data_IF_776341876032
#
_entry.id   IF_776341876032
#
_cell.length_a   1.000
_cell.length_b   1.000
_cell.length_c   1.000
_cell.angle_alpha   90.00
_cell.angle_beta   90.00
_cell.angle_gamma   90.00
#
_symmetry.space_group_name_H-M   'P 1'
#
loop_
_entity.id
_entity.type
_entity.pdbx_description
1 polymer ?
#
# COMPACT_ATOMS: atom_id res chain seq x y z
N UNK A 1 49.41 100.73 -103.52
CA UNK A 1 48.66 99.42 -101.97
C UNK A 1 47.41 100.05 -101.59
N UNK A 2 46.35 99.33 -101.58
CA UNK A 2 45.18 100.55 -101.09
C UNK A 2 44.86 99.52 -100.11
N UNK A 3 44.11 100.14 -99.11
CA UNK A 3 44.09 99.69 -97.29
C UNK A 3 42.81 98.55 -98.17
N UNK A 4 42.14 98.48 -98.46
CA UNK A 4 41.41 96.89 -98.71
C UNK A 4 42.21 95.80 -99.45
N UNK A 5 43.16 96.10 -99.97
CA UNK A 5 43.85 94.40 -100.50
C UNK A 5 45.06 94.08 -98.98
N UNK A 6 45.11 95.25 -98.63
CA UNK A 6 45.79 94.95 -96.99
C UNK A 6 44.73 93.79 -96.10
N UNK A 7 43.62 94.61 -95.85
CA UNK A 7 42.44 94.04 -95.24
C UNK A 7 41.94 92.92 -95.46
N UNK A 8 41.96 92.57 -97.06
CA UNK A 8 41.36 91.07 -97.08
C UNK A 8 42.42 90.33 -97.56
N UNK A 9 43.50 90.90 -97.42
CA UNK A 9 44.76 89.66 -96.85
C UNK A 9 44.93 89.20 -95.92
N UNK A 10 44.86 90.13 -94.72
CA UNK A 10 44.66 90.08 -92.87
C UNK A 10 43.45 89.23 -92.82
N UNK A 11 42.25 88.92 -93.81
CA UNK A 11 41.10 88.35 -93.08
C UNK A 11 41.26 87.05 -93.65
N UNK A 12 41.98 87.46 -95.22
CA UNK A 12 42.19 85.86 -95.53
C UNK A 12 43.11 84.91 -94.63
N UNK A 13 44.48 85.61 -94.49
CA UNK A 13 44.98 85.13 -92.87
C UNK A 13 44.36 84.69 -91.91
N UNK A 14 43.57 85.73 -91.51
CA UNK A 14 43.26 85.56 -90.13
C UNK A 14 41.90 83.72 -90.22
N UNK A 15 41.09 83.91 -91.55
CA UNK A 15 40.14 82.84 -92.10
C UNK A 15 41.04 81.68 -92.09
N UNK A 16 41.82 81.60 -92.69
CA UNK A 16 43.14 80.47 -92.71
C UNK A 16 43.41 79.72 -91.09
N UNK A 17 44.08 80.72 -90.27
CA UNK A 17 44.49 80.89 -88.96
C UNK A 17 43.25 80.03 -88.05
N UNK A 18 41.79 80.32 -88.64
CA UNK A 18 40.80 80.29 -87.69
C UNK A 18 40.24 78.44 -88.27
N UNK A 19 40.68 78.62 -89.45
CA UNK A 19 39.93 77.15 -90.01
C UNK A 19 41.25 76.22 -89.59
N UNK A 20 42.78 76.51 -89.38
CA UNK A 20 43.29 75.27 -89.08
C UNK A 20 43.10 75.00 -87.57
N UNK A 21 42.94 76.26 -86.53
CA UNK A 21 42.80 76.16 -85.76
C UNK A 21 41.54 75.03 -84.94
N UNK A 22 40.55 75.12 -85.82
CA UNK A 22 38.83 74.31 -85.40
C UNK A 22 39.12 73.31 -86.25
N UNK A 23 39.88 72.49 -87.09
CA UNK A 23 40.38 71.82 -87.67
C UNK A 23 41.04 71.05 -86.66
N UNK A 24 42.40 71.37 -86.19
CA UNK A 24 43.23 70.81 -85.09
C UNK A 24 42.17 70.77 -83.72
N UNK A 25 41.19 71.53 -83.37
CA UNK A 25 40.41 71.39 -82.13
C UNK A 25 39.45 70.24 -82.47
N UNK A 26 38.91 69.92 -83.75
CA UNK A 26 38.22 68.92 -83.86
C UNK A 26 39.12 67.61 -84.00
N UNK A 27 40.18 67.70 -84.60
CA UNK A 27 40.95 66.54 -84.14
C UNK A 27 41.04 65.86 -82.98
N UNK A 28 41.51 67.01 -81.87
CA UNK A 28 41.86 66.70 -80.48
C UNK A 28 40.80 66.42 -79.67
N UNK A 29 39.45 66.81 -80.25
CA UNK A 29 38.25 66.64 -79.67
C UNK A 29 37.53 64.81 -80.13
N UNK A 30 37.85 64.39 -81.07
CA UNK A 30 37.96 62.92 -81.96
C UNK A 30 38.78 62.11 -81.33
N UNK A 31 40.24 62.50 -80.74
CA UNK A 31 41.17 61.75 -80.02
C UNK A 31 41.21 61.75 -78.91
N UNK A 32 40.44 62.35 -77.91
CA UNK A 32 40.00 62.69 -76.65
C UNK A 32 39.01 61.25 -76.83
N UNK A 33 38.22 61.87 -77.79
CA UNK A 33 36.90 60.59 -77.35
C UNK A 33 37.63 59.19 -77.81
N UNK A 34 37.80 58.83 -79.10
CA UNK A 34 38.82 57.80 -78.90
C UNK A 34 39.59 57.36 -77.70
N UNK A 35 40.02 57.91 -76.70
CA UNK A 35 41.08 57.60 -75.62
C UNK A 35 39.95 57.21 -74.66
N UNK A 36 38.70 58.39 -74.36
CA UNK A 36 37.63 57.82 -73.77
C UNK A 36 37.11 56.75 -73.94
N UNK A 37 36.43 56.27 -74.78
CA UNK A 37 35.92 54.98 -75.36
C UNK A 37 36.94 53.75 -75.09
N UNK A 38 37.89 54.33 -75.16
CA UNK A 38 38.97 52.91 -74.38
C UNK A 38 39.46 52.58 -73.63
N UNK A 39 39.41 53.55 -72.17
CA UNK A 39 39.06 53.70 -71.23
C UNK A 39 38.13 52.66 -70.49
N UNK A 40 37.15 53.06 -70.89
CA UNK A 40 35.46 52.90 -70.97
C UNK A 40 35.08 51.22 -70.59
N UNK A 41 35.80 50.76 -72.09
CA UNK A 41 36.29 49.24 -72.28
C UNK A 41 37.01 48.77 -71.23
N UNK A 42 38.41 49.09 -71.25
CA UNK A 42 38.87 49.03 -70.13
C UNK A 42 38.32 49.02 -68.28
N UNK A 43 38.05 49.95 -68.23
CA UNK A 43 36.58 49.94 -66.74
C UNK A 43 35.69 48.81 -66.97
N UNK A 44 35.24 48.95 -67.98
CA UNK A 44 34.25 47.56 -68.07
C UNK A 44 34.70 46.50 -68.18
N UNK A 45 35.98 46.03 -68.68
CA UNK A 45 36.59 44.46 -68.67
C UNK A 45 36.93 44.30 -67.30
N UNK A 46 37.39 45.08 -66.86
CA UNK A 46 37.93 45.19 -64.96
C UNK A 46 36.69 44.67 -64.22
N UNK A 47 35.55 45.56 -64.66
CA UNK A 47 34.57 45.29 -63.56
C UNK A 47 33.82 43.56 -63.66
N UNK A 48 33.62 43.87 -64.83
CA UNK A 48 33.25 42.06 -65.70
C UNK A 48 34.12 41.06 -64.81
N UNK A 49 35.66 41.38 -64.71
CA UNK A 49 36.62 39.95 -64.41
C UNK A 49 36.14 40.06 -62.62
N UNK A 50 35.89 41.65 -62.20
CA UNK A 50 36.14 41.56 -60.48
C UNK A 50 34.56 41.21 -60.13
N UNK A 51 33.57 40.81 -60.47
CA UNK A 51 32.54 40.72 -60.88
C UNK A 51 32.46 39.25 -60.46
N UNK A 52 33.40 38.76 -61.73
CA UNK A 52 33.36 37.35 -62.06
C UNK A 52 34.02 36.18 -60.54
N UNK A 53 35.27 37.21 -60.15
CA UNK A 53 36.18 36.81 -58.89
C UNK A 53 35.49 37.01 -57.62
N UNK A 54 34.49 37.93 -57.50
CA UNK A 54 33.53 37.85 -56.68
C UNK A 54 32.35 36.87 -56.46
N UNK A 55 31.96 36.59 -57.57
CA UNK A 55 31.27 35.51 -57.72
C UNK A 55 31.68 34.21 -57.38
N UNK A 56 31.98 33.82 -57.92
CA UNK A 56 33.17 32.76 -58.26
C UNK A 56 33.75 32.31 -56.42
N UNK A 57 33.74 33.68 -55.46
CA UNK A 57 34.01 33.31 -53.83
C UNK A 57 32.81 32.88 -53.28
N UNK A 58 31.84 33.46 -53.77
CA UNK A 58 30.35 33.97 -53.05
C UNK A 58 29.52 32.55 -52.93
N UNK A 59 29.85 31.46 -54.07
CA UNK A 59 29.21 30.63 -54.46
C UNK A 59 30.08 29.18 -53.20
N UNK A 60 31.33 29.58 -53.46
CA UNK A 60 32.20 28.93 -52.34
C UNK A 60 31.99 29.02 -50.76
N UNK A 61 31.56 30.05 -50.64
CA UNK A 61 30.99 30.09 -48.72
C UNK A 61 29.27 29.62 -48.98
N UNK A 62 28.67 29.91 -50.12
CA UNK A 62 27.59 28.81 -49.97
C UNK A 62 27.73 27.13 -49.16
N UNK A 63 28.84 26.98 -50.30
CA UNK A 63 28.76 25.28 -49.91
C UNK A 63 29.51 25.23 -48.71
N UNK A 64 30.22 26.44 -47.75
CA UNK A 64 30.72 26.32 -46.53
C UNK A 64 29.08 26.01 -45.70
N UNK A 65 27.79 27.07 -46.38
CA UNK A 65 26.84 27.31 -44.92
C UNK A 65 26.24 25.76 -44.90
N UNK A 66 26.18 25.17 -46.13
CA UNK A 66 25.47 24.01 -46.08
C UNK A 66 25.91 22.92 -45.04
N UNK A 67 27.14 22.34 -45.11
CA UNK A 67 27.71 21.60 -44.34
C UNK A 67 27.66 22.29 -42.69
N UNK A 68 28.12 23.73 -42.47
CA UNK A 68 27.68 24.15 -41.15
C UNK A 68 26.27 23.69 -40.45
N UNK A 69 25.54 24.11 -41.30
CA UNK A 69 23.74 23.98 -40.90
C UNK A 69 23.77 22.44 -40.56
N UNK A 70 24.37 21.53 -41.19
CA UNK A 70 23.90 20.07 -40.94
C UNK A 70 24.74 20.16 -39.62
N UNK A 71 25.90 20.26 -39.88
CA UNK A 71 26.35 20.16 -38.61
C UNK A 71 25.56 21.01 -36.90
N UNK A 72 25.32 22.11 -37.40
CA UNK A 72 24.35 22.98 -36.19
C UNK A 72 23.17 21.95 -36.04
N UNK A 73 22.30 21.52 -36.70
CA UNK A 73 21.25 20.89 -37.07
C UNK A 73 21.42 19.31 -35.57
N UNK A 74 22.78 18.76 -36.20
CA UNK A 74 23.29 17.87 -35.39
C UNK A 74 23.61 18.13 -34.02
N UNK A 75 24.16 18.81 -33.84
CA UNK A 75 24.52 19.11 -32.45
C UNK A 75 23.16 19.83 -31.69
N UNK A 76 22.17 20.04 -32.17
CA UNK A 76 21.19 20.64 -31.43
C UNK A 76 20.42 19.37 -31.13
N UNK A 77 20.30 18.38 -31.74
CA UNK A 77 19.66 17.48 -32.12
C UNK A 77 20.16 16.09 -30.72
N UNK A 78 21.83 15.85 -30.75
CA UNK A 78 22.58 15.98 -29.58
C UNK A 78 21.82 16.30 -28.38
N UNK A 79 22.31 17.57 -28.07
CA UNK A 79 22.17 18.54 -27.14
C UNK A 79 20.66 18.31 -26.32
N UNK A 80 19.19 18.30 -27.51
CA UNK A 80 17.85 18.17 -27.15
C UNK A 80 17.78 16.37 -26.61
N UNK A 81 18.82 15.09 -27.08
CA UNK A 81 18.35 13.88 -26.60
C UNK A 81 19.12 13.60 -25.49
N UNK A 82 20.18 14.70 -25.21
CA UNK A 82 20.82 14.04 -23.71
C UNK A 82 20.02 15.13 -22.66
N UNK A 83 19.74 16.54 -22.99
CA UNK A 83 19.20 17.09 -21.97
C UNK A 83 17.62 16.27 -21.92
N UNK A 84 16.90 15.40 -22.76
CA UNK A 84 15.95 14.38 -22.35
C UNK A 84 16.17 13.62 -21.76
N UNK A 85 17.30 12.75 -21.30
CA UNK A 85 18.07 11.69 -21.13
C UNK A 85 18.25 12.01 -19.48
N UNK A 86 18.84 13.27 -19.14
CA UNK A 86 19.33 14.23 -18.27
C UNK A 86 17.75 13.95 -17.60
N UNK A 87 16.98 15.11 -18.27
CA UNK A 87 15.38 15.07 -17.75
C UNK A 87 14.58 13.90 -17.04
N UNK A 88 15.09 12.27 -17.82
CA UNK A 88 14.40 11.20 -17.49
C UNK A 88 15.04 10.83 -16.32
N UNK A 89 16.17 10.70 -16.06
CA UNK A 89 17.04 10.16 -15.22
C UNK A 89 16.68 11.45 -13.94
N UNK A 90 16.50 12.56 -13.83
CA UNK A 90 16.30 13.42 -13.02
C UNK A 90 15.08 13.12 -12.41
N UNK A 91 13.86 12.26 -13.25
CA UNK A 91 12.33 12.19 -12.43
C UNK A 91 12.65 10.63 -12.18
N UNK A 92 13.19 10.05 -12.52
CA UNK A 92 13.67 8.27 -11.94
C UNK A 92 14.02 8.66 -11.17
N UNK A 93 15.10 9.03 -10.68
CA UNK A 93 15.92 9.34 -9.65
C UNK A 93 14.75 9.89 -8.29
N UNK A 94 13.96 11.18 -8.73
CA UNK A 94 13.14 11.90 -7.86
C UNK A 94 12.08 10.72 -7.62
N UNK A 95 11.61 9.96 -8.22
CA UNK A 95 10.30 9.29 -8.14
C UNK A 95 10.72 7.93 -7.09
N UNK A 96 11.65 6.91 -7.39
CA UNK A 96 13.00 6.37 -6.54
C UNK A 96 12.81 6.72 -4.50
N UNK A 97 13.71 8.35 -4.95
CA UNK A 97 13.31 8.89 -3.60
C UNK A 97 12.10 9.01 -2.96
N UNK A 98 10.88 9.22 -3.71
CA UNK A 98 9.76 9.43 -3.23
C UNK A 98 8.90 7.76 -2.58
N UNK A 99 9.55 7.00 -3.06
CA UNK A 99 9.35 5.55 -2.67
C UNK A 99 10.18 5.01 -1.59
N UNK A 100 11.33 5.61 -1.42
CA UNK A 100 11.94 5.22 -0.15
C UNK A 100 11.23 6.04 0.92
N UNK A 101 11.00 7.52 0.72
CA UNK A 101 10.50 8.55 1.65
C UNK A 101 9.09 8.23 2.18
N UNK A 102 8.15 7.51 1.22
CA UNK A 102 6.72 6.73 1.35
C UNK A 102 6.61 5.89 1.89
N UNK A 103 8.07 4.96 1.93
CA UNK A 103 8.19 3.60 2.82
C UNK A 103 8.79 3.82 3.95
N UNK A 104 9.52 5.10 3.90
CA UNK A 104 9.90 5.50 5.37
C UNK A 104 8.88 5.95 6.70
N UNK A 105 7.98 6.68 5.93
CA UNK A 105 6.94 7.29 6.62
C UNK A 105 5.72 6.50 7.00
N UNK A 106 5.47 5.13 6.09
CA UNK A 106 4.19 4.24 6.28
C UNK A 106 5.13 3.64 7.59
N UNK A 107 6.73 3.09 7.50
CA UNK A 107 7.42 2.54 8.56
C UNK A 107 6.73 2.56 10.08
N UNK A 108 7.29 4.39 10.01
CA UNK A 108 7.41 5.06 11.15
C UNK A 108 6.04 5.26 11.76
N UNK A 109 4.93 5.43 10.93
CA UNK A 109 3.29 5.51 11.05
C UNK A 109 3.02 3.65 11.90
N UNK A 110 3.44 2.59 10.73
CA UNK A 110 2.81 1.62 11.35
C UNK A 110 3.52 1.31 13.01
N UNK A 111 4.79 1.56 13.36
CA UNK A 111 5.78 1.68 14.10
C UNK A 111 4.68 2.77 15.78
N UNK A 112 4.64 3.53 15.34
CA UNK A 112 3.42 4.54 16.16
C UNK A 112 2.38 4.02 16.21
N UNK A 113 1.21 3.03 15.26
CA UNK A 113 0.39 2.47 15.96
C UNK A 113 0.45 1.20 16.59
N UNK A 114 1.79 0.84 16.48
CA UNK A 114 1.76 -0.86 17.14
C UNK A 114 2.48 -0.41 18.48
N UNK A 115 2.65 0.98 19.16
CA UNK A 115 3.36 1.32 20.02
C UNK A 115 1.75 1.74 20.86
N UNK A 116 0.70 2.48 20.07
CA UNK A 116 -0.10 3.12 20.94
C UNK A 116 -0.71 1.46 21.39
N UNK A 117 -0.98 0.52 20.36
CA UNK A 117 -1.80 -0.48 20.57
C UNK A 117 -1.19 -1.05 21.81
N UNK A 118 0.06 -1.50 22.37
CA UNK A 118 0.83 -2.04 23.66
C UNK A 118 0.56 -0.71 24.32
N UNK A 119 0.71 0.09 24.20
CA UNK A 119 0.07 1.01 25.33
C UNK A 119 -0.78 0.81 25.94
N UNK A 120 -2.05 1.09 25.14
CA UNK A 120 -3.89 1.09 25.61
C UNK A 120 -3.82 -0.46 26.19
N UNK A 121 -3.33 -1.42 25.67
CA UNK A 121 -3.63 -2.94 26.02
C UNK A 121 -3.10 -3.27 27.25
N UNK A 122 -1.37 -2.78 27.53
CA UNK A 122 -1.32 -2.95 28.67
C UNK A 122 -1.64 -1.89 29.88
N UNK A 123 -2.55 -0.68 29.51
CA UNK A 123 -2.79 -0.16 30.68
C UNK A 123 -4.59 -0.47 31.43
N UNK A 124 -4.48 -1.63 30.73
CA UNK A 124 -6.48 -1.73 30.96
C UNK A 124 -6.24 -2.59 32.70
N UNK A 125 -7.15 -2.59 33.00
CA UNK A 125 -7.34 -3.50 34.86
C UNK A 125 -8.42 -4.52 34.88
N UNK A 126 -9.02 -4.49 33.70
CA UNK A 126 -9.79 -5.69 34.15
C UNK A 126 -9.74 -6.85 32.45
N UNK A 127 -9.49 -7.71 32.22
CA UNK A 127 -9.14 -9.13 31.61
C UNK A 127 -10.28 -8.80 30.33
N UNK A 128 -11.37 -8.15 30.55
CA UNK A 128 -12.20 -8.34 29.50
C UNK A 128 -12.07 -7.20 28.69
N UNK A 129 -11.28 -5.52 29.29
CA UNK A 129 -10.71 -4.64 28.29
C UNK A 129 -9.41 -4.95 27.93
N UNK A 130 -8.19 -5.39 28.74
CA UNK A 130 -7.40 -6.32 27.19
C UNK A 130 -7.85 -7.04 26.15
N UNK A 131 -8.58 -8.01 26.16
CA UNK A 131 -8.78 -8.99 25.08
C UNK A 131 -10.09 -8.01 24.37
N UNK A 132 -10.96 -6.71 24.93
CA UNK A 132 -11.34 -5.79 23.32
C UNK A 132 -10.64 -4.75 23.19
N UNK A 133 -9.33 -4.53 23.92
CA UNK A 133 -8.19 -3.37 23.11
C UNK A 133 -7.48 -4.33 22.27
N UNK A 134 -7.37 -5.75 22.15
CA UNK A 134 -6.15 -6.42 21.63
C UNK A 134 -7.11 -6.93 19.81
N UNK A 135 -8.46 -6.81 20.56
CA UNK A 135 -9.54 -7.29 19.01
C UNK A 135 -9.76 -6.60 18.66
N UNK A 136 -9.50 -4.92 19.09
CA UNK A 136 -9.65 -3.72 18.31
C UNK A 136 -8.55 -3.55 17.59
N UNK A 137 -6.97 -3.64 18.19
CA UNK A 137 -6.07 -3.11 17.33
C UNK A 137 -5.34 -4.24 16.44
N UNK A 138 -5.61 -5.84 16.72
CA UNK A 138 -5.76 -6.55 15.35
C UNK A 138 -6.10 -6.27 14.34
N UNK A 139 -7.76 -5.88 14.73
CA UNK A 139 -8.17 -5.02 12.52
C UNK A 139 -7.45 -4.55 12.21
N UNK A 140 -6.21 -3.49 12.27
CA UNK A 140 -5.57 -2.88 12.06
C UNK A 140 -3.82 -3.63 10.78
N UNK A 141 -4.18 -4.95 11.48
CA UNK A 141 -3.28 -5.92 10.95
C UNK A 141 -3.78 -7.01 10.46
N UNK A 142 -4.87 -7.42 10.13
CA UNK A 142 -5.47 -8.56 9.43
C UNK A 142 -6.69 -8.06 8.80
N UNK A 143 -7.16 -8.05 7.44
CA UNK A 143 -8.50 -7.83 7.04
C UNK A 143 -9.46 -8.32 7.39
N UNK A 144 -9.19 -9.69 8.06
CA UNK A 144 -10.41 -10.61 8.97
C UNK A 144 -9.60 -11.52 10.03
N UNK A 145 -10.78 -11.84 11.16
CA UNK A 145 -10.22 -11.89 12.00
C UNK A 145 -11.25 -12.74 13.06
N UNK A 146 -11.37 -13.51 13.99
CA UNK A 146 -11.52 -14.07 15.12
C UNK A 146 -11.05 -14.23 16.52
N UNK A 147 -11.61 -14.31 17.26
CA UNK A 147 -10.92 -14.48 18.40
C UNK A 147 -11.67 -15.97 19.30
N UNK A 148 -10.89 -16.48 20.48
CA UNK A 148 -11.56 -17.94 20.75
C UNK A 148 -11.10 -18.19 22.30
N UNK A 149 -11.81 -18.16 23.18
CA UNK A 149 -11.32 -18.56 24.39
C UNK A 149 -11.61 -19.96 24.95
N UNK A 150 -10.18 -20.43 25.87
CA UNK A 150 -10.48 -21.69 26.00
C UNK A 150 -11.30 -21.16 27.51
N UNK A 151 -12.09 -23.08 27.49
CA UNK A 151 -13.09 -22.90 28.50
C UNK A 151 -13.66 -24.09 28.74
N UNK A 152 -13.50 -25.09 30.03
CA UNK A 152 -13.58 -26.07 30.32
C UNK A 152 -13.33 -27.03 28.67
N UNK A 153 -11.75 -27.12 28.47
CA UNK A 153 -11.23 -27.68 27.74
C UNK A 153 -11.76 -27.93 26.39
N UNK A 154 -12.68 -26.67 25.66
CA UNK A 154 -13.54 -26.50 24.55
C UNK A 154 -12.94 -24.95 24.08
N UNK A 155 -12.63 -24.46 22.70
CA UNK A 155 -12.53 -23.20 21.98
C UNK A 155 -14.34 -22.87 22.12
N UNK A 156 -14.08 -21.71 22.93
CA UNK A 156 -15.53 -21.03 21.98
C UNK A 156 -15.33 -19.49 21.86
N UNK A 157 -15.64 -19.17 20.72
CA UNK A 157 -15.77 -17.93 19.99
C UNK A 157 -16.56 -16.80 20.85
N UNK A 158 -15.43 -16.18 20.60
CA UNK A 158 -15.88 -14.73 21.43
C UNK A 158 -15.97 -13.27 20.65
N UNK A 159 -15.53 -12.90 19.35
CA UNK A 159 -15.54 -11.76 18.81
C UNK A 159 -14.91 -12.36 17.47
N UNK A 160 -15.64 -11.81 16.68
CA UNK A 160 -14.81 -11.23 14.92
C UNK A 160 -14.54 -9.99 15.03
N UNK A 161 -13.45 -9.94 14.36
CA UNK A 161 -12.53 -8.27 13.67
C UNK A 161 -12.50 -8.12 12.07
N UNK A 162 -12.07 -6.86 11.69
CA UNK A 162 -11.82 -6.97 9.88
C UNK A 162 -13.27 -6.92 9.32
N UNK A 163 -14.02 -7.59 9.28
CA UNK A 163 -15.27 -7.68 8.84
C UNK A 163 -16.73 -6.59 9.17
N UNK A 164 -16.22 -6.03 8.99
CA UNK A 164 -17.06 -4.32 9.66
C UNK A 164 -18.91 -4.84 8.61
N UNK A 165 -19.01 -5.46 7.51
CA UNK A 165 -19.62 -5.55 6.96
C UNK A 165 -20.83 -6.86 7.75
N UNK A 166 -20.77 -7.40 8.82
CA UNK A 166 -21.03 -8.62 8.87
C UNK A 166 -22.25 -8.39 9.98
N UNK A 167 -23.67 -8.64 9.15
CA UNK A 167 -25.07 -8.30 9.78
C UNK A 167 -24.88 -8.73 11.58
N UNK A 168 -24.30 -10.28 11.83
CA UNK A 168 -24.50 -10.55 12.97
C UNK A 168 -23.34 -10.90 13.45
N UNK A 169 -22.67 -9.87 14.45
CA UNK A 169 -21.19 -10.06 14.68
C UNK A 169 -21.48 -11.13 16.10
N UNK A 170 -22.42 -11.35 16.87
CA UNK A 170 -22.98 -12.87 17.33
C UNK A 170 -22.22 -14.03 17.42
N UNK A 171 -22.53 -13.82 15.90
CA UNK A 171 -22.53 -15.63 15.63
C UNK A 171 -21.42 -16.29 15.98
N UNK A 172 -20.13 -15.81 15.75
CA UNK A 172 -19.04 -16.06 16.71
C UNK A 172 -19.46 -17.14 17.98
N UNK A 173 -20.40 -16.90 18.63
CA UNK A 173 -20.53 -17.49 20.05
C UNK A 173 -21.23 -18.50 19.64
N UNK A 174 -21.51 -19.12 18.51
CA UNK A 174 -22.48 -20.26 18.21
C UNK A 174 -21.33 -21.42 17.89
N UNK A 175 -19.63 -20.91 17.46
CA UNK A 175 -18.97 -21.86 17.68
C UNK A 175 -18.10 -22.23 18.96
N UNK A 176 -18.57 -23.83 18.56
CA UNK A 176 -18.24 -24.35 20.24
C UNK A 176 -17.36 -25.60 19.96
N UNK A 177 -16.38 -26.02 19.83
CA UNK A 177 -15.74 -27.97 19.45
C UNK A 177 -15.00 -27.86 20.91
N UNK A 178 -14.26 -29.12 21.32
CA UNK A 178 -13.16 -29.57 21.84
C UNK A 178 -12.03 -29.32 21.10
N UNK A 179 -10.92 -28.80 22.52
CA UNK A 179 -9.86 -28.68 21.79
C UNK A 179 -8.96 -29.94 21.22
N UNK A 180 -9.68 -31.01 21.64
CA UNK A 180 -9.32 -32.65 21.04
C UNK A 180 -9.68 -32.59 19.57
N UNK A 181 -10.43 -31.37 18.79
CA UNK A 181 -10.68 -31.59 17.21
C UNK A 181 -9.33 -31.35 16.65
N UNK A 182 -9.06 -31.48 15.58
CA UNK A 182 -8.17 -31.75 14.56
C UNK A 182 -8.08 -29.84 13.88
N UNK A 183 -7.83 -29.06 14.50
CA UNK A 183 -7.91 -27.86 14.26
C UNK A 183 -6.88 -27.01 14.20
N UNK A 184 -6.67 -25.96 13.45
CA UNK A 184 -5.10 -25.23 13.50
C UNK A 184 -5.49 -24.30 14.95
N UNK A 185 -6.30 -23.78 15.38
CA UNK A 185 -6.74 -23.14 16.63
C UNK A 185 -6.29 -24.60 17.74
N UNK A 186 -7.24 -25.84 17.70
CA UNK A 186 -6.20 -26.60 18.52
C UNK A 186 -5.05 -27.05 18.88
N UNK A 187 -4.01 -27.07 17.45
CA UNK A 187 -2.37 -27.15 17.52
C UNK A 187 -1.73 -26.23 17.69
N UNK A 188 -2.66 -24.46 18.00
CA UNK A 188 -1.72 -23.17 18.21
C UNK A 188 -1.61 -23.24 19.36
N UNK A 189 -3.65 -23.73 20.64
CA UNK A 189 -3.45 -23.97 21.72
C UNK A 189 -2.45 -24.89 22.72
N UNK A 190 -2.42 -26.05 21.82
CA UNK A 190 -1.28 -26.75 22.15
C UNK A 190 -0.39 -27.15 22.24
N UNK A 191 0.01 -26.47 21.18
CA UNK A 191 1.90 -26.72 21.09
C UNK A 191 2.48 -25.09 21.49
N UNK A 192 1.78 -24.22 21.93
CA UNK A 192 1.70 -22.73 22.20
C UNK A 192 2.50 -22.15 21.29
N UNK A 193 2.45 -22.38 20.17
CA UNK A 193 3.17 -21.86 18.66
C UNK A 193 2.24 -21.41 17.53
N UNK A 194 2.32 -20.30 17.20
CA UNK A 194 1.80 -19.46 15.77
C UNK A 194 1.72 -20.71 14.75
N UNK A 195 0.30 -20.97 14.26
CA UNK A 195 0.16 -22.16 13.22
C UNK A 195 -0.09 -21.65 12.24
N UNK A 196 0.79 -21.50 10.77
CA UNK A 196 0.69 -20.65 9.30
C UNK A 196 0.27 -22.27 8.05
N UNK A 197 -0.94 -22.24 8.18
CA UNK A 197 -1.71 -23.01 7.60
C UNK A 197 -2.67 -22.71 6.11
N UNK A 198 -2.87 -23.40 5.18
CA UNK A 198 -4.36 -23.27 4.58
C UNK A 198 -5.39 -23.85 4.55
N UNK A 199 -6.60 -23.36 3.91
CA UNK A 199 -8.06 -24.24 3.97
C UNK A 199 -8.07 -26.06 3.40
N UNK A 200 -7.93 -27.02 4.18
CA UNK A 200 -8.14 -28.29 4.09
C UNK A 200 -7.00 -29.02 4.89
N UNK A 201 -5.94 -27.94 5.53
CA UNK A 201 -5.19 -29.01 6.11
C UNK A 201 -5.29 -29.46 7.46
N UNK A 202 -6.58 -29.10 8.38
CA UNK A 202 -6.81 -29.49 9.35
C UNK A 202 -8.24 -30.23 8.96
N UNK A 203 -8.59 -31.24 9.33
CA UNK A 203 -9.91 -31.77 8.81
C UNK A 203 -11.16 -30.87 9.48
N UNK A 204 -11.03 -30.59 10.98
CA UNK A 204 -11.90 -29.89 11.84
C UNK A 204 -12.42 -28.34 11.35
N UNK A 205 -11.16 -27.87 10.66
CA UNK A 205 -11.25 -26.22 10.52
C UNK A 205 -12.60 -25.66 10.16
N UNK A 206 -13.43 -26.62 9.18
CA UNK A 206 -14.91 -26.57 8.66
C UNK A 206 -15.47 -25.99 10.08
N UNK A 207 -15.53 -26.41 10.99
CA UNK A 207 -17.00 -26.28 12.13
C UNK A 207 -16.52 -24.81 12.58
N UNK A 208 -15.47 -24.26 12.20
CA UNK A 208 -15.52 -22.86 12.83
C UNK A 208 -15.72 -21.89 11.33
N UNK A 209 -15.04 -22.29 10.10
CA UNK A 209 -15.01 -21.46 9.22
C UNK A 209 -16.28 -21.01 8.43
N UNK A 210 -17.11 -22.49 8.28
CA UNK A 210 -18.47 -22.72 7.91
C UNK A 210 -19.79 -21.35 8.77
N UNK A 211 -19.34 -21.87 9.82
CA UNK A 211 -20.22 -20.74 11.11
C UNK A 211 -19.57 -18.91 10.93
N UNK A 212 -18.58 -18.85 10.73
CA UNK A 212 -17.66 -17.80 10.68
C UNK A 212 -18.49 -16.73 9.22
N UNK A 213 -18.67 -17.83 8.19
CA UNK A 213 -19.04 -17.85 6.73
C UNK A 213 -17.62 -17.18 5.95
N UNK A 214 -16.50 -17.67 6.50
CA UNK A 214 -15.03 -17.36 6.31
C UNK A 214 -14.69 -17.75 5.10
N UNK A 215 -15.31 -19.17 4.46
CA UNK A 215 -14.86 -19.99 3.13
C UNK A 215 -13.53 -20.50 3.21
N UNK A 216 -13.15 -20.61 2.67
CA UNK A 216 -11.75 -21.52 1.68
C UNK A 216 -10.69 -20.64 2.04
N UNK A 217 -9.93 -19.91 3.10
CA UNK A 217 -8.87 -18.97 2.87
C UNK A 217 -7.34 -19.76 2.12
N UNK A 218 -6.62 -19.19 1.83
CA UNK A 218 -5.31 -19.70 0.98
C UNK A 218 -4.26 -19.94 2.20
N UNK A 219 -4.80 -18.61 3.08
CA UNK A 219 -3.26 -18.71 4.09
C UNK A 219 -4.09 -18.39 5.28
N UNK A 220 -3.97 -19.08 6.44
CA UNK A 220 -4.58 -18.96 7.44
C UNK A 220 -3.60 -19.00 9.15
N UNK A 221 -4.18 -18.02 9.86
CA UNK A 221 -3.24 -18.10 11.49
C UNK A 221 -3.73 -18.10 12.20
N UNK A 222 -3.41 -19.28 12.59
CA UNK A 222 -3.75 -19.48 14.72
C UNK A 222 -2.64 -19.00 15.36
N UNK A 223 -2.62 -17.99 16.33
CA UNK A 223 -2.10 -17.39 16.80
C UNK A 223 -2.21 -17.57 18.84
N UNK A 224 -1.62 -18.26 19.53
CA UNK A 224 -1.89 -18.88 20.91
C UNK A 224 -2.17 -17.20 22.12
N UNK A 225 -2.90 -16.52 22.68
CA UNK A 225 -2.70 -15.90 23.64
C UNK A 225 -2.19 -17.04 25.05
N UNK A 226 -1.10 -17.25 25.21
CA UNK A 226 -0.71 -17.70 26.44
C UNK A 226 -0.92 -17.31 27.66
N UNK A 227 -0.62 -17.76 28.64
CA UNK A 227 -1.08 -17.38 30.06
C UNK A 227 -0.68 -18.61 31.07
N UNK A 228 0.26 -17.99 32.27
CA UNK A 228 0.71 -18.91 33.01
C UNK A 228 1.43 -20.50 32.43
N UNK A 229 1.28 -20.37 30.79
CA UNK A 229 2.41 -21.28 30.26
C UNK A 229 1.27 -22.73 29.83
N UNK A 230 0.17 -21.93 29.85
CA UNK A 230 -0.98 -22.53 28.83
C UNK A 230 -1.92 -21.87 28.15
N UNK A 231 -1.82 -21.95 26.62
CA UNK A 231 -2.89 -21.48 26.10
C UNK A 231 -4.20 -21.53 26.54
N UNK A 232 -4.70 -20.10 26.93
CA UNK A 232 -6.01 -20.01 27.20
C UNK A 232 -6.66 -19.30 26.43
N UNK A 233 -6.51 -18.78 25.36
CA UNK A 233 -7.30 -18.09 24.02
C UNK A 233 -6.56 -18.26 22.78
N UNK A 234 -7.13 -18.56 21.39
CA UNK A 234 -6.32 -18.48 20.26
C UNK A 234 -7.32 -16.90 19.56
N UNK A 235 -6.45 -16.49 18.53
CA UNK A 235 -6.46 -15.37 17.81
C UNK A 235 -6.49 -15.60 16.13
N UNK A 236 -7.70 -15.82 15.80
CA UNK A 236 -7.45 -16.07 14.35
C UNK A 236 -7.24 -15.09 13.20
N UNK A 237 -6.29 -14.89 12.29
CA UNK A 237 -6.41 -14.14 11.23
C UNK A 237 -6.58 -14.86 9.54
N UNK A 238 -6.90 -14.32 8.69
CA UNK A 238 -6.69 -13.96 6.95
C UNK A 238 -7.02 -12.94 6.03
N UNK A 239 -6.31 -13.33 4.81
CA UNK A 239 -6.96 -11.44 4.05
C UNK A 239 -8.31 -11.49 4.18
N UNK A 240 -9.24 -13.34 4.31
CA UNK A 240 -11.03 -13.17 3.36
C UNK A 240 -10.48 -12.92 1.72
N UNK A 241 -11.47 -12.62 1.21
CA UNK A 241 -11.31 -11.92 0.00
C UNK A 241 -10.68 -10.50 -0.41
N UNK A 242 -10.44 -10.10 0.14
CA UNK A 242 -9.80 -8.57 -0.03
C UNK A 242 -7.96 -8.45 -0.30
N UNK A 243 -7.59 -7.47 -0.76
CA UNK A 243 -6.62 -7.27 -1.53
C UNK A 243 -5.33 -7.14 -0.38
N UNK A 244 -6.08 -7.06 1.19
CA UNK A 244 -5.23 -6.64 2.23
C UNK A 244 -3.94 -7.86 2.66
N UNK A 245 -2.90 -7.64 3.31
CA UNK A 245 -1.97 -8.62 4.00
C UNK A 245 -2.18 -8.57 5.52
N UNK A 246 -1.78 -9.69 5.67
CA UNK A 246 -1.79 -10.32 7.31
C UNK A 246 -0.30 -10.37 7.65
N UNK A 247 -0.17 -9.02 8.55
CA UNK A 247 1.00 -9.15 9.24
C UNK A 247 1.19 -9.68 10.68
N UNK A 248 1.73 -10.80 10.53
CA UNK A 248 1.69 -12.04 11.52
C UNK A 248 2.78 -11.79 12.57
N UNK A 249 4.16 -11.24 12.20
CA UNK A 249 4.60 -10.21 13.32
C UNK A 249 3.64 -9.28 14.54
N UNK A 250 3.17 -8.60 13.66
CA UNK A 250 1.82 -7.44 14.56
C UNK A 250 1.19 -8.17 15.64
N UNK A 251 0.80 -9.37 14.80
CA UNK A 251 -0.56 -9.95 15.37
C UNK A 251 0.00 -10.78 16.76
N UNK A 252 1.15 -11.39 16.66
CA UNK A 252 1.74 -12.03 17.50
C UNK A 252 2.21 -11.25 18.55
N UNK A 253 2.86 -10.14 18.45
CA UNK A 253 3.30 -9.08 19.29
C UNK A 253 2.15 -8.52 20.24
N UNK A 254 1.38 -8.26 19.73
CA UNK A 254 -0.07 -7.69 20.47
C UNK A 254 -0.73 -8.98 21.44
N UNK A 255 -0.90 -10.30 21.03
CA UNK A 255 -1.38 -11.39 21.54
C UNK A 255 0.05 -11.72 22.68
N UNK A 256 0.75 -11.46 22.52
CA UNK A 256 2.09 -11.75 23.89
C UNK A 256 1.62 -10.70 24.78
N UNK A 257 1.59 -9.23 24.62
CA UNK A 257 1.55 -8.30 25.52
C UNK A 257 0.09 -8.30 25.99
N UNK A 258 -0.87 -9.00 24.95
CA UNK A 258 -2.20 -9.21 25.61
C UNK A 258 -2.05 -10.53 26.48
N UNK A 259 -1.41 -11.25 26.48
CA UNK A 259 -1.12 -12.60 27.61
C UNK A 259 -0.40 -12.21 28.75
N UNK A 260 0.58 -11.60 28.19
CA UNK A 260 1.96 -11.35 29.77
C UNK A 260 0.40 -9.73 30.63
N UNK A 261 -0.20 -9.42 29.79
CA UNK A 261 -1.09 -8.17 30.55
C UNK A 261 -2.03 -9.17 31.83
N UNK A 262 -2.56 -9.85 31.13
CA UNK A 262 -3.38 -10.97 31.97
C UNK A 262 -2.92 -11.53 32.69
N UNK A 263 -1.73 -11.72 32.87
CA UNK A 263 -0.95 -12.71 33.66
C UNK A 263 -0.67 -11.84 34.78
N UNK A 264 -0.41 -10.46 34.65
CA UNK A 264 0.07 -9.41 35.67
C UNK A 264 -0.78 -9.33 36.49
N UNK A 265 -1.86 -8.60 36.10
CA UNK A 265 -3.43 -8.61 36.75
C UNK A 265 -4.02 -10.10 37.12
N UNK A 266 -3.95 -11.19 36.52
CA UNK A 266 -4.07 -12.09 37.54
C UNK A 266 -3.06 -12.53 38.40
N UNK A 267 -2.03 -11.76 38.56
CA UNK A 267 -1.17 -11.88 40.01
C UNK A 267 -0.69 -11.29 40.78
N UNK A 268 -1.71 -9.61 40.88
CA UNK A 268 -1.87 -8.79 41.51
C UNK A 268 -2.54 -9.62 42.49
N UNK A 269 -1.85 -9.23 43.89
CA UNK A 269 -2.93 -9.45 45.67
C UNK A 269 -4.27 -9.11 45.58
N UNK A 270 -5.25 -9.38 45.59
CA UNK A 270 -6.36 -9.29 45.76
C UNK A 270 -6.66 -8.11 46.91
N UNK A 271 -6.80 -6.63 46.57
CA UNK A 271 -6.58 -5.83 47.76
C UNK A 271 -7.50 -6.47 48.98
N UNK A 272 -7.01 -6.28 49.74
CA UNK A 272 -7.80 -7.28 51.29
C UNK A 272 -9.17 -6.00 51.72
N UNK A 273 -10.18 -6.80 51.40
CA UNK A 273 -10.93 -5.79 51.87
C UNK A 273 -11.10 -5.76 53.26
N UNK A 274 -11.10 -3.84 53.52
CA UNK A 274 -11.22 -3.49 54.47
C UNK A 274 -12.09 -4.22 55.65
N UNK A 275 -11.45 -5.19 56.70
CA UNK A 275 -12.27 -6.06 57.55
C UNK A 275 -13.46 -4.80 58.43
N UNK A 276 -14.82 -4.50 58.04
CA UNK A 276 -15.38 -3.43 58.89
C UNK A 276 -15.03 -4.27 60.28
N UNK A 277 -14.61 -3.43 61.07
CA UNK A 277 -14.34 -3.34 62.91
C UNK A 277 -15.55 -3.44 63.33
N UNK A 278 -16.21 -4.42 63.32
CA UNK A 278 -17.50 -4.89 63.98
C UNK A 278 -17.49 -4.44 65.89
N UNK A 279 -17.65 -3.04 66.08
CA UNK A 279 -17.86 -2.72 67.63
C UNK A 279 -18.11 -3.82 68.61
N UNK A 280 -17.41 -3.96 69.58
CA UNK A 280 -17.99 -4.71 70.74
C UNK A 280 -18.91 -4.21 71.98
N UNK A 281 -20.53 -4.44 71.28
CA UNK A 281 -21.32 -4.28 72.18
C UNK A 281 -21.42 -5.68 73.49
N UNK A 282 -20.90 -5.26 74.41
CA UNK A 282 -21.60 -5.56 75.91
C UNK A 282 -22.66 -6.04 76.44
N UNK A 283 -22.99 -6.88 77.75
CA UNK A 283 -24.15 -7.93 77.99
C UNK A 283 -25.26 -7.22 79.09
N UNK A 284 -25.95 -8.29 79.11
CA UNK A 284 -26.65 -8.62 80.40
C UNK A 284 -28.07 -8.49 80.34
N UNK A 285 -29.12 -9.47 80.50
CA UNK A 285 -30.02 -9.86 81.11
C UNK A 285 -30.83 -10.83 81.71
N UNK A 286 -30.19 -11.76 82.76
CA UNK A 286 -31.10 -13.25 83.38
C UNK A 286 -30.80 -13.17 84.74
N UNK A 287 -32.00 -14.24 84.79
CA UNK A 287 -32.36 -15.04 84.57
C UNK A 287 -33.60 -15.48 85.33
N UNK A 288 -34.76 -16.32 86.34
CA UNK A 288 -34.31 -17.72 85.86
C UNK A 288 -35.73 -18.43 85.37
N UNK A 289 -35.70 -19.79 85.17
CA UNK A 289 -36.61 -21.22 84.68
C UNK A 289 -37.61 -21.25 85.74
N UNK A 290 -38.67 -21.96 85.41
CA UNK A 290 -39.01 -23.29 85.50
C UNK A 290 -39.82 -24.07 84.96
N UNK A 291 -39.35 -25.34 84.21
CA UNK A 291 -39.71 -26.99 84.12
C UNK A 291 -40.94 -27.01 83.89
N UNK A 292 -41.33 -27.48 82.53
CA UNK A 292 -41.90 -28.95 81.86
C UNK A 292 -42.73 -30.22 82.29
N UNK A 293 -43.07 -31.43 81.82
CA UNK A 293 -42.29 -31.53 80.51
C UNK A 293 -43.43 -31.51 79.17
N UNK A 294 -43.57 -32.15 78.05
CA UNK A 294 -43.26 -33.18 77.08
C UNK A 294 -43.36 -32.81 75.83
N UNK A 295 -42.74 -33.37 74.55
CA UNK A 295 -42.31 -34.65 74.40
C UNK A 295 -41.66 -34.98 72.91
N UNK A 296 -41.27 -36.20 72.02
CA UNK A 296 -40.85 -35.85 71.02
C UNK A 296 -41.73 -36.12 69.72
N UNK A 297 -41.20 -35.10 68.29
CA UNK A 297 -40.68 -35.80 66.97
C UNK A 297 -39.58 -35.27 66.26
N UNK A 298 -39.16 -35.97 65.32
CA UNK A 298 -37.88 -35.30 64.60
C UNK A 298 -38.86 -34.98 62.88
N UNK A 299 -38.61 -34.17 62.20
CA UNK A 299 -38.69 -34.04 60.84
C UNK A 299 -37.99 -35.16 59.79
N UNK A 300 -38.07 -35.62 58.81
CA UNK A 300 -37.41 -36.50 57.64
C UNK A 300 -36.83 -35.97 56.69
N UNK A 301 -35.29 -36.52 56.38
CA UNK A 301 -34.60 -36.66 55.48
C UNK A 301 -35.41 -36.97 54.45
N UNK A 302 -35.41 -36.34 52.76
CA UNK A 302 -35.94 -36.33 51.13
C UNK A 302 -34.99 -37.85 50.99
N UNK A 303 -35.47 -38.55 50.08
CA UNK A 303 -34.52 -39.18 48.96
C UNK A 303 -34.97 -39.70 47.91
N UNK A 304 -34.28 -40.01 46.61
CA UNK A 304 -35.04 -39.96 45.60
C UNK A 304 -35.97 -41.17 45.09
N UNK A 305 -36.80 -40.53 43.47
CA UNK A 305 -37.07 -41.96 43.61
C UNK A 305 -36.65 -42.70 42.25
N UNK A 306 -37.27 -44.03 42.41
CA UNK A 306 -36.88 -45.18 41.48
C UNK A 306 -38.60 -45.82 40.98
N UNK A 307 -38.17 -46.15 40.25
CA UNK A 307 -39.58 -47.05 38.76
C UNK A 307 -40.20 -47.98 39.77
N UNK A 308 -41.31 -48.27 39.51
CA UNK A 308 -42.30 -49.07 40.35
C UNK A 308 -43.23 -50.10 38.41
N UNK A 309 -42.84 -51.10 38.43
CA UNK A 309 -43.48 -51.78 37.21
C UNK A 309 -44.99 -52.59 37.50
N UNK A 310 -45.39 -53.45 37.22
CA UNK A 310 -46.71 -54.51 37.03
C UNK A 310 -48.26 -54.55 37.20
N UNK A 311 -48.37 -54.56 36.12
CA UNK A 311 -49.74 -55.62 35.47
C UNK A 311 -50.16 -55.81 34.49
N UNK A 312 -50.85 -56.53 34.06
CA UNK A 312 -50.49 -58.12 33.78
C UNK A 312 -51.64 -58.46 32.82
N UNK A 313 -51.09 -59.77 32.44
CA UNK A 313 -51.99 -60.35 31.45
C UNK A 313 -52.80 -59.99 30.17
N UNK A 314 -52.90 -60.55 28.82
CA UNK A 314 -53.36 -61.74 28.40
C UNK A 314 -52.97 -62.51 27.44
N UNK A 315 -53.47 -62.91 26.70
CA UNK A 315 -53.25 -64.26 25.96
C UNK A 315 -53.17 -63.94 24.14
N UNK A 316 -52.87 -64.28 23.10
CA UNK A 316 -53.74 -65.40 22.84
C UNK A 316 -52.52 -65.80 21.59
N UNK A 317 -52.32 -66.97 21.22
CA UNK A 317 -51.70 -68.01 20.30
C UNK A 317 -50.97 -67.76 18.71
N UNK A 318 -50.21 -68.69 18.39
CA UNK A 318 -49.07 -68.47 17.26
C UNK A 318 -50.02 -69.82 16.32
N UNK A 319 -49.15 -70.42 15.13
CA UNK A 319 -47.84 -70.80 14.50
C UNK A 319 -47.71 -70.02 12.70
N UNK A 320 -45.92 -71.09 12.90
CA UNK A 320 -45.92 -71.08 11.28
C UNK A 320 -45.72 -70.25 10.02
N UNK A 321 -44.70 -70.66 9.15
CA UNK A 321 -43.56 -71.88 8.90
C UNK A 321 -42.52 -71.16 7.61
N UNK A 322 -41.55 -71.09 8.23
CA UNK A 322 -40.86 -72.03 6.87
C UNK A 322 -39.85 -71.08 5.50
N UNK A 323 -38.65 -71.34 5.80
CA UNK A 323 -37.60 -71.41 4.27
C UNK A 323 -36.98 -70.02 3.83
N UNK A 324 -35.54 -69.87 4.36
CA UNK A 324 -34.52 -70.40 3.68
C UNK A 324 -33.68 -69.09 2.51
N UNK A 325 -32.58 -69.06 2.53
CA UNK A 325 -31.92 -68.13 2.02
C UNK A 325 -31.63 -67.82 0.68
N UNK A 326 -30.78 -67.29 0.07
CA UNK A 326 -30.11 -66.83 -1.91
C UNK A 326 -28.57 -66.37 -0.91
N UNK A 327 -27.91 -67.24 -1.07
CA UNK A 327 -26.37 -66.11 -1.83
C UNK A 327 -26.65 -66.54 -3.58
N UNK A 328 -25.56 -65.44 -3.80
CA UNK A 328 -24.82 -65.73 -5.15
C UNK A 328 -23.83 -64.94 -5.60
N UNK A 329 -23.17 -65.22 -6.58
CA UNK A 329 -21.70 -64.90 -6.64
C UNK A 329 -21.72 -63.46 -7.16
#
# INVERSE_FOLDING_TARGET
MNSEELEQSLRAEFDSHIKNVIAEMKQEVSDFKGNIESELEKHKAHLDEMFREFSEKFDQERELEASFTESVSEHLKLARDEGAKITAAAIAEAEEMREEEESQKQTADDFSDMRDAINEISSKDSQAEILKSLVHHAGQYTPRGAFFIVKNEHLVGWRMFGTEENENPDVVREVYFPISNNTSLSESVESLATVSTGFGSHEDDSQFLDTLEFGQPENMYAIPLIARGRGVAALYADKGESDGEVNVEALETLVRIAGLTVEVLASAPAQAKPKTEEAPAAPAHEEPQEQQPEAHETPQGFVAPVQTEDWASEEEQAPEAVEAPQEFE
#
